data_IF_465340630023
#
_entry.id   IF_465340630023
#
_cell.length_a   1.000
_cell.length_b   1.000
_cell.length_c   1.000
_cell.angle_alpha   90.00
_cell.angle_beta   90.00
_cell.angle_gamma   90.00
#
_symmetry.space_group_name_H-M   'P 1'
#
loop_
_entity.id
_entity.type
_entity.pdbx_description
1 polymer ?
#
# COMPACT_ATOMS: atom_id res chain seq x y z
N UNK A 1 2.58 62.89 22.19
CA UNK A 1 2.90 61.89 21.59
C UNK A 1 2.23 60.57 22.37
N UNK A 2 1.43 59.83 21.85
CA UNK A 2 0.76 58.56 22.63
C UNK A 2 1.65 57.59 21.68
N UNK A 3 2.29 56.44 22.51
CA UNK A 3 2.78 55.56 21.62
C UNK A 3 1.98 54.62 22.18
N UNK A 4 1.21 53.72 21.34
CA UNK A 4 0.26 52.57 21.27
C UNK A 4 1.02 51.81 21.33
N UNK A 5 0.55 50.74 22.64
CA UNK A 5 1.50 49.83 23.46
C UNK A 5 1.64 48.35 22.11
N UNK A 6 2.77 48.43 21.63
CA UNK A 6 3.63 47.01 20.73
C UNK A 6 4.01 46.02 22.07
N UNK A 7 2.75 45.41 22.28
CA UNK A 7 2.79 43.88 22.53
C UNK A 7 1.31 42.95 22.88
N UNK A 8 0.79 42.89 21.75
CA UNK A 8 -0.27 41.99 21.62
C UNK A 8 0.38 40.77 21.62
N UNK A 9 0.47 40.47 22.63
CA UNK A 9 0.90 38.72 22.72
C UNK A 9 1.10 38.18 21.89
N UNK A 10 1.86 37.55 20.75
CA UNK A 10 1.99 37.01 20.21
C UNK A 10 1.77 35.17 20.56
N UNK A 11 1.31 35.07 21.75
CA UNK A 11 0.90 33.48 21.76
C UNK A 11 -0.67 33.56 21.63
N UNK A 12 -1.01 33.80 20.33
CA UNK A 12 -2.13 33.02 19.68
C UNK A 12 -2.12 32.35 19.66
N UNK A 13 -2.49 31.39 20.82
CA UNK A 13 -2.70 30.47 20.99
C UNK A 13 -2.80 29.64 19.89
N UNK A 14 -1.82 28.26 19.62
CA UNK A 14 -1.93 27.52 18.41
C UNK A 14 -3.57 26.36 18.70
N UNK A 15 -4.72 27.12 18.53
CA UNK A 15 -5.90 26.73 18.97
C UNK A 15 -6.15 25.02 18.08
N UNK A 16 -5.20 24.36 17.87
CA UNK A 16 -4.98 23.38 17.40
C UNK A 16 -3.62 22.44 17.80
N UNK A 17 -3.87 21.72 18.53
CA UNK A 17 -2.51 20.70 19.52
C UNK A 17 -2.19 19.94 18.40
N UNK A 18 -0.55 20.66 18.41
CA UNK A 18 0.38 19.71 17.46
C UNK A 18 0.62 18.42 18.21
N UNK A 19 0.53 17.38 16.77
CA UNK A 19 0.35 16.10 16.68
C UNK A 19 1.56 15.57 17.42
N UNK A 20 2.01 14.47 17.79
CA UNK A 20 3.06 14.00 18.49
C UNK A 20 3.93 13.58 18.06
N UNK A 21 5.24 13.55 17.97
CA UNK A 21 6.15 13.31 17.03
C UNK A 21 6.12 11.72 16.52
N UNK A 22 5.46 10.90 17.93
CA UNK A 22 5.49 9.43 17.86
C UNK A 22 3.97 9.17 17.48
N UNK A 23 3.08 9.78 17.22
CA UNK A 23 1.74 9.35 16.41
C UNK A 23 2.42 9.69 15.15
N UNK A 24 2.88 10.60 14.70
CA UNK A 24 3.55 10.16 13.49
C UNK A 24 4.43 9.51 13.13
N UNK A 25 5.31 8.76 13.52
CA UNK A 25 6.07 7.91 13.49
C UNK A 25 5.14 6.56 13.54
N UNK A 26 4.42 6.16 14.32
CA UNK A 26 3.35 5.24 14.09
C UNK A 26 2.95 5.31 12.65
N UNK A 27 2.09 6.16 12.90
CA UNK A 27 1.33 6.85 11.07
C UNK A 27 2.08 6.40 10.26
N UNK A 28 3.21 7.05 10.18
CA UNK A 28 3.93 6.62 9.38
C UNK A 28 4.42 5.07 8.64
N UNK A 29 4.57 4.42 9.62
CA UNK A 29 4.79 2.76 9.51
C UNK A 29 3.73 2.04 8.59
N UNK A 30 2.55 2.60 8.28
CA UNK A 30 1.85 2.42 8.10
C UNK A 30 1.96 2.68 6.41
N UNK A 31 3.05 3.04 6.16
CA UNK A 31 3.26 3.58 4.57
C UNK A 31 4.47 2.58 3.92
N UNK A 32 5.31 1.59 5.20
CA UNK A 32 5.89 0.55 4.77
C UNK A 32 5.27 -0.44 4.11
N UNK A 33 4.19 -1.58 5.06
CA UNK A 33 3.51 -2.77 4.42
C UNK A 33 3.34 -2.17 3.14
N UNK A 34 2.32 -0.92 2.51
CA UNK A 34 2.29 -0.12 1.81
C UNK A 34 3.33 -0.35 0.48
N UNK A 35 4.29 0.29 1.03
CA UNK A 35 5.56 0.33 -0.18
C UNK A 35 6.55 -0.93 -0.45
N UNK A 36 6.51 -1.69 0.43
CA UNK A 36 6.95 -3.09 0.15
C UNK A 36 6.19 -4.01 -0.98
N UNK A 37 4.75 -4.04 -0.46
CA UNK A 37 3.99 -4.33 -1.32
C UNK A 37 3.81 -3.94 -2.82
N UNK A 38 3.80 -2.34 -2.84
CA UNK A 38 3.90 -1.91 -4.15
C UNK A 38 5.16 -2.21 -4.85
N UNK A 39 6.65 -2.05 -4.28
CA UNK A 39 7.53 -2.30 -4.64
C UNK A 39 7.99 -3.71 -5.09
N UNK A 40 7.50 -4.97 -4.33
CA UNK A 40 7.34 -6.33 -4.86
C UNK A 40 6.47 -6.10 -6.13
N UNK A 41 5.14 -5.87 -6.03
CA UNK A 41 4.44 -6.15 -6.98
C UNK A 41 4.96 -5.29 -8.59
N UNK A 42 5.35 -4.11 -8.38
CA UNK A 42 5.90 -3.25 -9.51
C UNK A 42 7.44 -4.00 -10.22
N UNK A 43 8.35 -4.37 -9.08
CA UNK A 43 9.24 -4.45 -10.03
C UNK A 43 9.36 -6.27 -10.46
N UNK A 44 8.98 -6.98 -9.54
CA UNK A 44 8.92 -8.54 -9.81
C UNK A 44 7.82 -9.45 -9.51
N UNK A 45 6.39 -8.82 -9.75
CA UNK A 45 5.58 -9.33 -10.73
C UNK A 45 5.71 -9.97 -11.81
N UNK A 46 5.78 -8.63 -12.67
CA UNK A 46 6.23 -9.13 -13.86
C UNK A 46 7.18 -10.39 -14.59
N UNK A 47 8.49 -10.17 -13.40
CA UNK A 47 9.08 -11.12 -13.65
C UNK A 47 8.51 -12.54 -13.38
N UNK A 48 8.14 -13.03 -12.23
CA UNK A 48 7.48 -13.86 -11.44
C UNK A 48 6.29 -14.22 -12.75
N UNK A 49 5.57 -13.47 -13.42
CA UNK A 49 4.55 -13.90 -14.41
C UNK A 49 5.23 -14.90 -15.30
N UNK A 50 6.03 -13.81 -15.91
CA UNK A 50 7.18 -14.60 -17.23
C UNK A 50 7.94 -15.66 -17.41
N UNK A 51 8.89 -15.59 -15.93
CA UNK A 51 10.01 -16.38 -15.84
C UNK A 51 9.84 -17.57 -15.12
N UNK A 52 8.99 -17.72 -14.19
CA UNK A 52 8.55 -18.79 -12.75
C UNK A 52 7.59 -19.20 -13.32
N UNK A 53 6.44 -18.76 -13.56
CA UNK A 53 5.12 -19.33 -14.00
C UNK A 53 5.42 -19.43 -15.82
N UNK A 54 5.99 -18.91 -16.88
CA UNK A 54 6.01 -19.30 -17.96
C UNK A 54 4.84 -18.49 -18.44
N UNK A 55 4.09 -17.91 -18.32
CA UNK A 55 2.94 -17.09 -19.16
C UNK A 55 3.87 -16.36 -20.05
N UNK A 56 2.90 -16.29 -21.46
CA UNK A 56 3.33 -15.56 -22.36
C UNK A 56 3.26 -14.24 -22.24
N UNK A 57 4.33 -13.29 -22.50
CA UNK A 57 4.43 -12.04 -22.25
C UNK A 57 3.18 -10.99 -22.94
N UNK A 58 2.93 -11.38 -24.12
CA UNK A 58 1.57 -10.71 -24.38
C UNK A 58 -0.32 -11.19 -23.73
N UNK A 59 0.14 -12.48 -23.21
CA UNK A 59 -1.16 -12.41 -21.80
C UNK A 59 -0.83 -11.91 -20.51
N UNK A 60 0.15 -11.69 -20.14
CA UNK A 60 1.06 -11.17 -19.21
C UNK A 60 0.11 -9.32 -19.04
N UNK A 61 0.80 -9.10 -20.47
CA UNK A 61 0.19 -7.79 -20.59
C UNK A 61 -0.92 -7.01 -21.25
N UNK A 62 -1.88 -8.32 -21.26
CA UNK A 62 -3.96 -8.19 -21.45
C UNK A 62 -3.86 -8.44 -19.90
N UNK A 63 -3.40 -9.16 -19.30
CA UNK A 63 -3.93 -9.05 -17.80
C UNK A 63 -3.10 -7.83 -17.07
N UNK A 64 -2.18 -7.29 -17.23
CA UNK A 64 -1.71 -5.89 -17.11
C UNK A 64 -2.74 -4.96 -17.00
N UNK A 65 -3.05 -4.97 -18.25
CA UNK A 65 -4.12 -3.84 -18.76
C UNK A 65 -5.37 -3.93 -18.09
N UNK A 66 -6.18 -5.30 -18.11
CA UNK A 66 -7.32 -5.96 -17.24
C UNK A 66 -7.28 -5.33 -15.97
N UNK A 67 -6.09 -5.49 -15.13
CA UNK A 67 -5.27 -4.91 -13.38
C UNK A 67 -5.59 -3.19 -13.41
N UNK A 68 -5.16 -2.43 -14.68
CA UNK A 68 -5.09 -0.93 -14.77
C UNK A 68 -6.31 -0.28 -14.63
N UNK A 69 -7.48 -1.42 -15.72
CA UNK A 69 -8.87 -0.85 -16.07
C UNK A 69 -9.88 -1.24 -15.14
N UNK A 70 -9.45 -2.21 -14.14
CA UNK A 70 -9.96 -2.38 -12.72
C UNK A 70 -9.68 -1.68 -11.30
N UNK A 71 -8.31 -0.95 -11.25
CA UNK A 71 -7.89 -0.20 -10.82
C UNK A 71 -8.47 1.24 -10.60
N UNK A 72 -8.92 1.50 -11.98
CA UNK A 72 -9.53 3.23 -12.76
C UNK A 72 -11.07 3.04 -12.38
N UNK A 73 -11.45 1.89 -11.45
CA UNK A 73 -13.20 1.44 -11.19
C UNK A 73 -13.42 1.48 -9.30
N UNK A 74 -11.83 0.40 -9.26
CA UNK A 74 -11.76 0.18 -7.56
C UNK A 74 -11.34 1.18 -6.60
N UNK A 75 -10.86 2.17 -7.47
CA UNK A 75 -10.41 3.49 -6.17
C UNK A 75 -11.53 4.47 -6.12
N UNK A 76 -12.26 4.85 -6.82
CA UNK A 76 -13.70 5.68 -6.41
C UNK A 76 -14.81 4.77 -5.73
N UNK A 77 -14.63 3.51 -5.86
CA UNK A 77 -16.04 3.05 -5.36
C UNK A 77 -15.41 2.53 -4.12
N UNK A 78 -14.33 2.12 -3.89
CA UNK A 78 -13.79 1.99 -2.35
C UNK A 78 -13.64 3.24 -1.82
N UNK A 79 -13.30 4.50 -2.48
CA UNK A 79 -13.38 5.90 -1.22
C UNK A 79 -14.91 5.91 -1.40
N UNK A 80 -15.59 6.07 -2.19
CA UNK A 80 -17.19 6.13 -2.10
C UNK A 80 -17.61 5.19 -0.62
N UNK A 81 -17.13 4.00 -0.55
CA UNK A 81 -17.31 2.95 0.46
C UNK A 81 -16.66 3.61 1.75
N UNK A 82 -15.62 4.02 1.49
CA UNK A 82 -14.84 4.42 3.02
C UNK A 82 -15.53 5.66 3.67
N UNK A 83 -15.98 6.37 2.56
CA UNK A 83 -16.67 7.95 3.10
C UNK A 83 -17.89 7.82 3.61
N UNK A 84 -18.80 6.47 3.41
CA UNK A 84 -20.30 6.17 3.70
C UNK A 84 -20.14 5.64 5.30
N UNK A 85 -19.12 4.79 5.54
CA UNK A 85 -19.36 3.59 6.26
C UNK A 85 -19.20 4.37 8.31
N UNK A 86 -20.26 3.83 9.10
CA UNK A 86 -20.31 4.82 9.98
C UNK A 86 -19.97 3.34 11.03
N UNK A 87 -19.30 3.36 11.95
CA UNK A 87 -18.85 2.15 12.44
C UNK A 87 -18.55 3.17 14.50
N UNK A 88 -18.62 2.35 15.61
CA UNK A 88 -18.21 3.01 16.47
C UNK A 88 -16.69 3.15 16.93
N UNK A 89 -15.93 2.32 16.29
CA UNK A 89 -14.84 2.59 16.14
C UNK A 89 -14.43 3.79 14.56
N UNK A 90 -15.39 4.75 14.52
CA UNK A 90 -15.34 5.94 13.17
C UNK A 90 -14.92 5.09 12.01
N UNK A 91 -14.78 5.96 11.22
CA UNK A 91 -15.15 5.82 9.91
C UNK A 91 -13.96 4.95 9.21
N UNK A 92 -12.84 4.75 9.03
CA UNK A 92 -11.50 4.36 8.67
C UNK A 92 -10.52 3.60 9.38
N UNK A 93 -11.04 3.94 10.49
CA UNK A 93 -10.03 2.93 11.49
C UNK A 93 -10.31 1.16 11.20
N UNK A 94 -11.96 1.12 10.89
CA UNK A 94 -12.24 -0.34 10.64
C UNK A 94 -11.48 -1.03 9.35
N UNK A 95 -11.73 -0.30 8.68
CA UNK A 95 -11.08 -1.01 7.45
C UNK A 95 -9.59 -1.32 7.72
N UNK A 96 -8.54 -0.59 8.09
CA UNK A 96 -7.06 -1.09 8.31
C UNK A 96 -7.13 -2.59 9.59
N UNK A 97 -8.34 -2.72 10.12
CA UNK A 97 -8.10 -3.11 11.27
C UNK A 97 -8.53 -4.68 10.74
N UNK A 98 -9.74 -5.05 9.90
CA UNK A 98 -10.23 -6.02 9.09
C UNK A 98 -9.36 -6.60 8.19
N UNK A 99 -8.81 -5.27 7.33
CA UNK A 99 -8.68 -6.21 5.92
C UNK A 99 -7.10 -6.50 5.89
N UNK A 100 -6.41 -5.77 7.32
CA UNK A 100 -5.14 -6.50 7.56
C UNK A 100 -4.74 -7.85 7.21
N UNK A 101 -5.26 -8.69 7.68
CA UNK A 101 -5.11 -10.41 7.39
C UNK A 101 -6.01 -10.72 6.00
N UNK A 102 -7.08 -10.55 5.61
CA UNK A 102 -7.08 -10.67 4.34
C UNK A 102 -5.86 -10.18 3.12
N UNK A 103 -5.45 -9.03 3.32
CA UNK A 103 -4.56 -8.51 2.56
C UNK A 103 -3.49 -9.30 2.64
N UNK A 104 -2.87 -10.13 3.84
CA UNK A 104 -1.43 -10.88 3.91
C UNK A 104 -2.03 -12.14 3.68
N UNK A 105 -2.99 -12.72 3.02
CA UNK A 105 -3.63 -13.84 2.47
C UNK A 105 -3.96 -13.68 0.91
N UNK A 106 -4.46 -12.51 0.32
CA UNK A 106 -4.24 -12.13 -0.68
C UNK A 106 -2.76 -11.73 -1.66
N UNK A 107 -2.22 -11.47 -0.70
CA UNK A 107 -0.94 -11.12 -0.77
C UNK A 107 -0.23 -12.62 -1.09
N UNK A 108 0.02 -13.79 -0.76
CA UNK A 108 0.31 -14.82 -1.13
C UNK A 108 -0.50 -15.39 -2.17
N UNK A 109 -1.39 -15.66 -2.27
CA UNK A 109 -2.29 -16.25 -3.45
C UNK A 109 -2.35 -15.29 -4.58
N UNK A 110 -1.34 -13.49 -4.53
CA UNK A 110 -0.74 -13.33 -5.74
C UNK A 110 0.33 -13.92 -6.62
N UNK A 111 1.23 -14.84 -5.59
CA UNK A 111 1.96 -14.81 -5.83
C UNK A 111 2.31 -16.49 -5.98
N UNK A 112 1.35 -17.29 -6.37
CA UNK A 112 0.77 -18.52 -5.95
C UNK A 112 -0.15 -19.11 -7.40
N UNK A 113 0.71 -20.17 -8.14
CA UNK A 113 0.26 -19.87 -9.33
C UNK A 113 0.03 -21.32 -9.50
N UNK A 114 -1.19 -22.11 -9.93
CA UNK A 114 -1.00 -23.67 -10.18
C UNK A 114 -0.64 -24.01 -11.24
N UNK A 115 0.07 -25.44 -11.39
CA UNK A 115 0.99 -25.77 -12.47
C UNK A 115 0.18 -26.32 -13.75
N UNK A 116 -0.91 -25.38 -14.05
CA UNK A 116 -1.79 -25.71 -15.35
C UNK A 116 -0.76 -25.91 -16.70
N UNK A 117 -1.42 -26.61 -17.58
CA UNK A 117 -0.89 -26.62 -18.93
C UNK A 117 -1.55 -25.47 -19.93
N UNK A 118 -2.74 -24.77 -19.58
CA UNK A 118 -3.20 -23.85 -20.24
C UNK A 118 -2.90 -22.31 -19.96
N UNK A 119 -2.31 -22.00 -21.12
CA UNK A 119 -1.74 -20.45 -21.16
C UNK A 119 -2.98 -19.11 -20.53
N UNK A 120 -4.08 -19.56 -20.95
CA UNK A 120 -5.31 -18.76 -21.13
C UNK A 120 -6.04 -19.08 -19.54
N UNK A 121 -6.04 -20.37 -19.10
CA UNK A 121 -6.73 -20.74 -17.59
C UNK A 121 -5.63 -20.06 -16.80
N UNK A 122 -3.88 -19.95 -16.94
CA UNK A 122 -3.11 -19.40 -15.68
C UNK A 122 -3.33 -17.96 -16.02
N UNK A 123 -3.58 -17.61 -17.07
CA UNK A 123 -3.80 -16.17 -16.89
C UNK A 123 -5.06 -15.40 -16.63
N UNK A 124 -6.01 -15.58 -17.08
CA UNK A 124 -7.29 -15.59 -15.44
C UNK A 124 -6.96 -15.83 -14.30
N UNK A 125 -6.18 -16.83 -14.31
CA UNK A 125 -6.36 -16.82 -12.34
C UNK A 125 -5.55 -15.97 -11.72
N UNK A 126 -4.28 -15.57 -12.80
CA UNK A 126 -3.40 -14.37 -12.50
C UNK A 126 -4.21 -13.58 -12.12
N UNK A 127 -4.52 -12.94 -13.00
CA UNK A 127 -5.73 -11.32 -13.09
C UNK A 127 -6.90 -11.53 -12.37
N UNK A 128 -7.28 -12.26 -12.05
CA UNK A 128 -8.25 -12.80 -10.57
C UNK A 128 -7.27 -12.54 -9.50
N UNK A 129 -6.58 -13.38 -9.26
CA UNK A 129 -5.32 -12.93 -7.88
C UNK A 129 -4.67 -12.24 -7.84
N UNK A 130 -4.26 -11.42 -8.94
CA UNK A 130 -4.08 -10.11 -8.74
C UNK A 130 -5.66 -8.59 -7.99
N UNK A 131 -6.56 -8.98 -9.16
CA UNK A 131 -7.59 -8.16 -9.22
C UNK A 131 -7.99 -8.42 -7.11
N UNK A 132 -7.86 -9.47 -6.95
CA UNK A 132 -8.58 -9.84 -5.18
C UNK A 132 -7.83 -8.90 -4.43
N UNK A 133 -6.19 -9.07 -4.67
CA UNK A 133 -5.27 -8.49 -4.05
C UNK A 133 -5.06 -6.74 -3.88
N UNK A 134 -5.38 -6.58 -5.47
CA UNK A 134 -5.51 -5.17 -5.52
C UNK A 134 -6.70 -4.55 -4.67
N UNK A 135 -7.81 -5.02 -4.74
CA UNK A 135 -9.24 -4.79 -3.83
C UNK A 135 -8.89 -4.51 -2.51
N UNK A 136 -8.35 -5.47 -1.96
CA UNK A 136 -8.50 -5.56 -0.58
C UNK A 136 -7.06 -4.45 -0.20
N UNK A 137 -5.90 -4.71 -0.91
CA UNK A 137 -4.98 -3.55 -0.64
C UNK A 137 -5.74 -1.72 -0.61
N UNK A 138 -6.76 -1.45 -1.92
CA UNK A 138 -7.36 -0.63 -1.97
C UNK A 138 -7.76 0.18 -0.63
N UNK A 139 -8.59 -1.33 -0.13
CA UNK A 139 -9.94 -1.28 1.16
C UNK A 139 -8.91 -0.47 2.43
N UNK A 140 -7.46 -0.68 2.33
CA UNK A 140 -6.80 -0.53 3.33
C UNK A 140 -6.59 1.05 3.10
N UNK A 141 -5.74 1.19 1.77
CA UNK A 141 -4.95 2.19 1.21
C UNK A 141 -5.44 3.62 0.89
N UNK A 142 -6.97 3.38 0.59
CA UNK A 142 -7.72 4.69 -0.05
C UNK A 142 -8.05 5.27 1.41
N UNK A 143 -8.87 4.49 2.96
CA UNK A 143 -9.07 4.97 4.06
C UNK A 143 -7.60 5.49 4.90
N UNK A 144 -6.01 5.08 4.61
CA UNK A 144 -5.03 5.25 5.05
C UNK A 144 -4.69 6.51 4.70
N UNK A 145 -4.57 6.94 3.78
CA UNK A 145 -4.51 7.88 2.93
C UNK A 145 -5.36 9.37 3.40
N UNK A 146 -6.35 9.47 3.18
CA UNK A 146 -7.19 9.85 3.66
C UNK A 146 -7.47 10.40 5.15
N UNK A 147 -6.99 9.14 5.94
CA UNK A 147 -6.60 9.94 7.64
C UNK A 147 -5.88 11.10 7.29
N UNK A 148 -4.42 11.21 6.97
CA UNK A 148 -3.79 12.11 6.53
C UNK A 148 -4.39 13.79 7.20
N UNK A 149 -5.49 14.06 6.34
CA UNK A 149 -6.34 15.62 6.44
C UNK A 149 -7.02 15.24 7.30
N UNK A 150 -7.67 14.29 8.40
CA UNK A 150 -8.51 14.33 9.41
C UNK A 150 -7.85 14.64 10.34
N UNK A 151 -6.21 14.12 10.80
CA UNK A 151 -5.44 14.09 11.54
C UNK A 151 -5.22 15.00 12.20
N UNK A 152 -4.40 15.73 10.75
CA UNK A 152 -4.35 17.54 10.82
C UNK A 152 -5.17 18.28 10.42
N UNK A 153 -4.85 19.15 11.43
CA UNK A 153 -6.01 20.17 11.48
C UNK A 153 -5.37 21.73 10.30
N UNK A 154 -3.92 21.64 10.18
CA UNK A 154 -3.14 22.84 9.21
C UNK A 154 -2.33 22.07 8.60
N UNK A 155 -2.00 22.75 7.24
CA UNK A 155 -1.25 22.71 6.37
C UNK A 155 0.41 22.28 6.88
N UNK A 156 0.89 22.70 8.18
CA UNK A 156 2.21 22.45 8.56
C UNK A 156 2.22 20.69 8.65
N UNK A 157 1.37 20.74 9.92
CA UNK A 157 0.77 19.59 10.59
C UNK A 157 0.72 18.53 9.62
N UNK A 158 -0.32 18.81 8.13
CA UNK A 158 -0.28 17.56 7.18
C UNK A 158 0.60 17.57 6.57
N UNK A 159 1.57 18.38 5.85
CA UNK A 159 2.83 18.55 5.83
C UNK A 159 4.02 17.79 6.56
N UNK A 160 4.09 17.87 7.60
CA UNK A 160 4.89 16.86 8.56
C UNK A 160 4.43 14.98 8.66
N UNK A 161 3.05 15.19 8.88
CA UNK A 161 2.58 13.51 8.34
C UNK A 161 3.04 13.28 7.46
N UNK A 162 3.03 13.81 6.02
CA UNK A 162 3.52 13.80 4.85
C UNK A 162 4.92 12.97 4.76
N UNK A 163 5.60 14.20 5.17
CA UNK A 163 6.96 13.89 5.33
C UNK A 163 7.72 12.52 6.43
N UNK A 164 7.12 11.95 7.38
CA UNK A 164 7.14 11.01 8.50
C UNK A 164 6.44 10.13 7.61
N UNK A 165 5.63 10.06 6.71
CA UNK A 165 5.12 8.72 5.49
C UNK A 165 6.06 8.39 4.40
N UNK A 166 6.62 9.26 3.78
CA UNK A 166 7.58 9.18 3.05
C UNK A 166 8.37 8.53 3.25
N UNK A 167 8.74 9.18 3.78
CA UNK A 167 10.44 8.65 4.96
C UNK A 167 10.14 7.29 4.79
N UNK A 168 9.24 6.67 5.59
CA UNK A 168 9.01 5.03 6.04
C UNK A 168 8.73 4.20 4.23
N UNK A 169 7.64 5.15 3.12
CA UNK A 169 7.74 4.85 1.74
C UNK A 169 8.69 4.15 1.70
N UNK A 170 9.95 5.50 1.15
CA UNK A 170 11.31 5.32 0.83
C UNK A 170 12.17 4.40 1.25
N UNK A 171 12.28 4.23 2.62
CA UNK A 171 12.85 3.14 3.51
C UNK A 171 12.55 1.38 3.19
N UNK A 172 11.24 1.49 3.01
CA UNK A 172 10.74 0.19 3.30
C UNK A 172 10.87 -0.21 1.52
N UNK A 173 10.63 0.78 0.35
CA UNK A 173 11.06 0.48 -1.20
C UNK A 173 12.36 0.27 -1.44
N UNK A 174 13.67 0.83 -0.84
CA UNK A 174 14.44 0.58 -0.68
C UNK A 174 15.10 -1.16 0.16
N UNK A 175 14.79 -1.45 1.27
CA UNK A 175 14.74 -2.46 2.37
C UNK A 175 14.27 -3.48 0.91
N UNK A 176 13.34 -3.36 0.45
CA UNK A 176 12.18 -4.68 -0.17
C UNK A 176 13.24 -4.69 -1.85
N UNK A 177 13.06 -3.20 -2.20
CA UNK A 177 14.07 -4.02 -3.36
C UNK A 177 15.38 -4.62 -3.17
N UNK A 178 15.88 -4.33 -2.42
CA UNK A 178 17.57 -5.23 -2.30
C UNK A 178 16.73 -6.60 -1.13
N UNK A 179 16.12 -6.68 -0.10
CA UNK A 179 16.03 -8.12 0.72
C UNK A 179 15.14 -8.90 -0.31
N UNK A 180 14.12 -8.55 -1.71
CA UNK A 180 13.94 -9.66 -2.36
C UNK A 180 14.77 -10.58 -3.14
N UNK A 181 15.06 -10.22 -3.79
CA UNK A 181 16.30 -11.13 -4.43
C UNK A 181 17.49 -11.83 -3.56
N UNK A 182 17.87 -10.87 -2.52
CA UNK A 182 18.66 -11.78 -1.56
C UNK A 182 17.65 -13.41 -0.74
N UNK A 183 16.69 -12.78 -0.64
CA UNK A 183 15.76 -14.29 -0.57
C UNK A 183 15.84 -14.93 -1.47
N UNK A 184 15.40 -14.96 -2.69
CA UNK A 184 14.92 -15.54 -3.78
C UNK A 184 16.77 -16.08 -3.92
N UNK A 185 17.74 -15.76 -4.19
CA UNK A 185 19.06 -16.14 -4.26
C UNK A 185 19.40 -17.07 -3.05
N UNK A 186 18.64 -16.66 -1.58
CA UNK A 186 19.48 -17.51 -0.44
C UNK A 186 18.57 -18.72 -0.89
N UNK A 187 17.12 -18.84 -1.10
CA UNK A 187 15.72 -20.02 -1.32
C UNK A 187 16.87 -20.98 -2.49
N UNK A 188 17.08 -20.26 -3.70
CA UNK A 188 17.54 -21.25 -4.28
C UNK A 188 18.91 -21.98 -4.26
N UNK A 189 20.16 -21.16 -3.62
CA UNK A 189 20.96 -21.87 -3.15
C UNK A 189 20.40 -22.71 -2.09
N UNK A 190 19.48 -22.83 -1.32
CA UNK A 190 19.16 -23.85 -0.52
C UNK A 190 18.42 -25.39 -1.30
N UNK A 191 18.54 -25.29 -2.46
CA UNK A 191 18.29 -26.23 -3.73
C UNK A 191 16.39 -26.11 -3.81
N UNK A 192 15.73 -25.13 -3.32
CA UNK A 192 14.44 -25.01 -3.42
C UNK A 192 14.05 -24.30 -5.15
N UNK A 193 13.07 -24.44 -5.10
CA UNK A 193 12.26 -24.16 -6.78
C UNK A 193 11.98 -22.49 -6.51
N UNK A 194 12.64 -21.47 -7.45
CA UNK A 194 12.07 -20.76 -7.74
C UNK A 194 10.39 -20.09 -7.39
N UNK A 195 10.03 -20.91 -7.94
CA UNK A 195 8.20 -20.39 -7.46
C UNK A 195 8.55 -20.35 -5.76
N UNK A 196 8.91 -21.12 -4.95
CA UNK A 196 9.35 -21.39 -3.40
C UNK A 196 10.14 -20.02 -3.16
N UNK A 197 10.57 -19.62 -3.79
CA UNK A 197 11.73 -18.42 -3.37
C UNK A 197 10.91 -16.78 -3.31
N UNK A 198 9.51 -17.08 -4.47
CA UNK A 198 8.74 -15.76 -4.49
C UNK A 198 7.42 -15.54 -3.21
N UNK A 199 7.06 -16.93 -3.27
CA UNK A 199 6.27 -17.33 -2.02
C UNK A 199 6.60 -16.75 -0.25
#
# INVERSE_FOLDING_TARGET
>A
MAQLPTSLDSKATDLHPRIPRWIKLIYGTGDWGRASFNTLRQIFYAIFLTDVVGIDPRLASIAALVAILWDAINDPLVGALSDNVRTRWGRRRPFLLVFSIPFALAFVLMWWAPPWQSQVMLTIHVTLAYIVSDTIQTLITVPYLSLTPELASDYDERTSLTTYRMFFNLLASLATAVAAPMIIDSVMKAGLTSQQGYL
#
